data_IF_930401245931
#
_entry.id   IF_930401245931
#
_cell.length_a   1.000
_cell.length_b   1.000
_cell.length_c   1.000
_cell.angle_alpha   90.00
_cell.angle_beta   90.00
_cell.angle_gamma   90.00
#
_symmetry.space_group_name_H-M   'P 1'
#
loop_
_entity.id
_entity.type
_entity.pdbx_description
1 polymer ?
#
# COMPACT_ATOMS: atom_id res chain seq x y z
N UNK A 1 2.52 -8.81 -8.81
CA UNK A 1 1.80 -8.80 -8.21
C UNK A 1 1.31 -10.29 -7.27
N UNK A 2 1.93 -11.49 -8.10
CA UNK A 2 2.26 -12.66 -7.76
C UNK A 2 2.97 -12.90 -6.37
N UNK A 3 4.46 -12.17 -6.24
CA UNK A 3 5.27 -12.16 -5.54
C UNK A 3 4.57 -11.71 -4.34
N UNK A 4 3.93 -10.13 -4.18
CA UNK A 4 3.33 -10.34 -2.76
C UNK A 4 2.31 -11.35 -2.34
N UNK A 5 1.59 -12.31 -2.96
CA UNK A 5 0.67 -12.94 -2.25
C UNK A 5 1.89 -13.94 -1.93
N UNK A 6 2.94 -14.19 -2.34
CA UNK A 6 3.43 -15.45 -2.01
C UNK A 6 4.95 -15.05 -0.63
N UNK A 7 5.46 -13.45 -0.84
CA UNK A 7 6.24 -12.95 0.08
C UNK A 7 5.94 -12.68 1.41
N UNK A 8 4.35 -12.02 1.07
CA UNK A 8 3.53 -11.10 2.30
C UNK A 8 4.30 -10.17 3.02
N UNK A 9 4.65 -9.75 4.15
CA UNK A 9 4.99 -8.68 4.87
C UNK A 9 7.03 -9.33 4.26
N UNK A 10 7.64 -10.02 4.10
CA UNK A 10 8.82 -10.36 4.28
C UNK A 10 9.22 -9.58 2.98
N UNK A 11 8.36 -9.60 1.76
CA UNK A 11 8.74 -9.14 0.49
C UNK A 11 9.84 -7.81 0.38
N UNK A 12 11.26 -8.06 0.39
CA UNK A 12 12.44 -7.09 0.73
C UNK A 12 12.57 -5.74 -0.19
N UNK A 13 13.05 -4.95 -0.51
CA UNK A 13 13.63 -3.99 -1.26
C UNK A 13 14.52 -4.88 -2.38
N UNK A 14 14.02 -4.27 -3.77
CA UNK A 14 13.52 -3.14 -4.29
C UNK A 14 11.92 -3.00 -4.39
N UNK A 15 11.27 -4.48 -4.19
CA UNK A 15 9.80 -4.58 -4.26
C UNK A 15 8.86 -3.81 -3.37
N UNK A 16 9.18 -3.82 -2.03
CA UNK A 16 8.28 -3.49 -0.81
C UNK A 16 9.20 -2.18 -0.10
N UNK A 17 8.71 -1.60 0.48
CA UNK A 17 9.32 -0.61 1.69
C UNK A 17 8.23 -0.06 2.51
N UNK A 18 8.97 0.46 3.64
CA UNK A 18 8.27 0.71 5.28
C UNK A 18 8.20 2.42 4.47
N UNK A 19 6.86 2.72 4.38
CA UNK A 19 6.58 4.03 4.31
C UNK A 19 6.73 5.09 5.63
N UNK A 20 5.37 5.24 5.92
CA UNK A 20 5.34 5.25 7.48
C UNK A 20 4.11 4.52 8.59
N UNK A 21 4.45 4.64 9.60
CA UNK A 21 3.36 3.59 10.52
C UNK A 21 3.67 2.18 9.98
N UNK A 22 1.96 2.14 9.82
CA UNK A 22 1.48 0.73 8.99
C UNK A 22 1.36 0.68 7.61
N UNK A 23 1.68 2.02 6.97
CA UNK A 23 1.78 2.22 5.43
C UNK A 23 2.89 1.44 4.57
N UNK A 24 2.95 0.63 3.94
CA UNK A 24 4.11 0.00 2.58
C UNK A 24 3.75 1.09 1.65
N UNK A 25 5.31 0.43 0.91
CA UNK A 25 4.79 0.66 -0.84
C UNK A 25 5.22 -0.61 -1.27
N UNK A 26 4.48 -0.44 -2.17
CA UNK A 26 4.77 -1.53 -3.39
C UNK A 26 5.03 -0.72 -4.58
N UNK A 27 5.84 -1.26 -5.41
CA UNK A 27 6.86 -0.98 -6.23
C UNK A 27 6.63 -1.56 -7.69
N UNK A 28 6.22 -1.11 -8.30
CA UNK A 28 5.34 -2.02 -9.67
C UNK A 28 6.32 -1.22 -11.06
N UNK A 29 7.10 -1.82 -12.11
CA UNK A 29 7.82 -1.20 -13.06
C UNK A 29 6.80 -1.61 -14.49
N UNK A 30 6.09 -1.23 -15.19
CA UNK A 30 5.65 -1.77 -16.62
C UNK A 30 6.06 -0.69 -17.77
N UNK A 31 6.84 -1.75 -18.99
CA UNK A 31 7.56 -0.65 -19.45
C UNK A 31 8.95 0.17 -18.75
N UNK A 32 8.39 1.35 -19.44
CA UNK A 32 9.21 2.81 -18.97
C UNK A 32 8.45 3.44 -18.35
N UNK A 33 7.16 2.69 -17.39
CA UNK A 33 6.14 3.37 -16.10
C UNK A 33 6.30 2.94 -14.76
N UNK A 34 6.87 3.85 -14.02
CA UNK A 34 7.49 3.11 -12.67
C UNK A 34 6.20 3.41 -11.72
N UNK A 35 5.26 2.43 -10.86
CA UNK A 35 3.75 2.94 -10.53
C UNK A 35 4.50 2.28 -8.69
N UNK A 36 3.55 3.28 -7.66
CA UNK A 36 4.07 2.90 -6.62
C UNK A 36 2.49 3.22 -6.32
N UNK A 37 2.23 1.70 -5.05
CA UNK A 37 0.73 1.34 -4.73
C UNK A 37 1.07 1.52 -3.15
N UNK A 38 0.65 2.53 -2.24
CA UNK A 38 0.66 2.69 -0.89
C UNK A 38 -0.75 1.52 -0.35
N UNK A 39 -0.22 0.36 0.37
CA UNK A 39 -1.02 -0.55 1.18
C UNK A 39 -1.06 -0.36 3.00
N UNK A 40 -1.46 -1.27 3.09
CA UNK A 40 -1.17 -1.79 4.67
C UNK A 40 -1.82 -3.07 4.78
N UNK A 41 -1.20 -3.56 5.66
CA UNK A 41 -1.82 -5.68 6.37
C UNK A 41 -2.76 -5.44 7.04
N UNK A 42 -4.06 -6.00 7.11
CA UNK A 42 -5.07 -6.67 7.61
C UNK A 42 -5.06 -7.68 7.99
N UNK A 43 -4.60 -8.47 8.99
CA UNK A 43 -4.24 -9.74 9.56
C UNK A 43 -3.61 -10.76 7.91
N UNK A 44 -3.67 -11.27 7.15
CA UNK A 44 -3.09 -12.05 6.53
C UNK A 44 -3.51 -11.00 4.87
N UNK A 45 -4.26 -10.46 5.17
CA UNK A 45 -4.75 -9.54 3.58
C UNK A 45 -3.95 -8.26 3.33
N UNK A 46 -3.69 -7.69 2.14
CA UNK A 46 -3.07 -7.30 1.69
C UNK A 46 -4.13 -5.80 0.97
N UNK A 47 -4.62 -4.97 2.00
CA UNK A 47 -5.09 -3.83 1.20
C UNK A 47 -4.87 -2.39 0.89
N UNK A 48 -4.94 -2.40 -0.69
CA UNK A 48 -4.60 -1.42 -1.28
C UNK A 48 -5.21 -0.67 -1.52
N UNK A 49 -4.79 0.85 -0.77
CA UNK A 49 -5.52 2.09 -0.64
C UNK A 49 -5.33 2.94 -1.96
N UNK A 50 -4.42 3.31 -2.84
CA UNK A 50 -4.59 3.32 -4.39
C UNK A 50 -3.10 3.74 -4.52
N UNK A 51 -2.66 3.97 -6.37
CA UNK A 51 -1.13 3.88 -6.64
C UNK A 51 -1.68 5.55 -7.39
N UNK A 52 0.08 5.61 -7.80
CA UNK A 52 0.36 6.86 -8.73
C UNK A 52 1.58 6.52 -9.40
N UNK A 53 1.68 7.24 -10.28
CA UNK A 53 3.07 7.44 -11.05
C UNK A 53 3.96 7.97 -10.38
N UNK A 54 5.64 7.31 -10.28
CA UNK A 54 6.28 7.90 -9.96
C UNK A 54 7.29 8.90 -10.25
N UNK A 55 6.80 10.48 -9.88
CA UNK A 55 7.43 11.27 -10.46
C UNK A 55 8.67 12.15 -9.55
N UNK A 56 8.55 11.55 -8.60
CA UNK A 56 10.22 11.28 -7.70
C UNK A 56 10.72 10.53 -7.18
N UNK A 57 11.80 10.48 -6.28
CA UNK A 57 12.14 9.41 -5.37
C UNK A 57 11.15 9.84 -4.21
N UNK A 58 11.20 10.21 -3.99
CA UNK A 58 10.26 10.39 -2.13
C UNK A 58 8.92 10.57 -2.64
N UNK A 59 8.14 9.67 -1.70
CA UNK A 59 6.79 9.63 -1.44
C UNK A 59 6.09 11.10 -0.85
N UNK A 60 5.37 11.72 -2.42
CA UNK A 60 4.71 12.74 -1.71
C UNK A 60 4.32 12.82 -0.23
N UNK A 61 4.22 13.57 0.85
CA UNK A 61 3.85 13.81 2.16
C UNK A 61 2.33 13.29 2.18
N UNK A 62 1.51 14.30 0.90
CA UNK A 62 -0.37 14.02 0.58
C UNK A 62 -0.28 12.57 0.45
N UNK A 63 0.54 11.59 -0.47
CA UNK A 63 -0.14 10.38 -0.84
C UNK A 63 -0.06 9.80 0.60
N UNK A 64 0.84 9.45 1.31
CA UNK A 64 0.95 9.15 2.83
C UNK A 64 -0.14 9.68 3.48
N UNK A 65 -0.45 11.17 3.92
CA UNK A 65 -1.89 11.28 4.33
C UNK A 65 -3.24 10.77 4.16
N UNK A 66 -2.73 11.00 2.72
CA UNK A 66 -4.17 10.27 1.72
C UNK A 66 -4.64 8.69 2.21
N UNK A 67 -3.14 7.65 2.36
CA UNK A 67 -3.20 6.23 2.52
C UNK A 67 -3.48 5.94 4.33
N UNK A 68 -2.72 6.83 4.61
CA UNK A 68 -3.21 6.72 6.27
C UNK A 68 -4.94 7.30 6.39
N UNK A 69 -5.40 7.95 5.85
CA UNK A 69 -6.98 8.91 6.02
C UNK A 69 -7.86 7.62 5.07
N UNK A 70 -7.41 6.99 4.30
CA UNK A 70 -8.46 6.01 3.85
C UNK A 70 -8.17 4.40 4.46
N UNK A 71 -7.03 4.22 5.46
CA UNK A 71 -6.91 2.99 6.40
C UNK A 71 -7.64 3.35 7.83
N UNK A 72 -7.46 4.50 7.87
CA UNK A 72 -8.76 4.85 9.06
C UNK A 72 -10.10 4.64 8.26
N UNK A 73 -10.70 5.60 7.54
CA UNK A 73 -12.16 4.89 6.85
C UNK A 73 -12.13 3.21 6.69
N UNK A 74 -11.17 2.43 6.08
CA UNK A 74 -11.52 1.13 5.75
C UNK A 74 -11.87 0.32 7.26
N UNK A 75 -11.08 0.78 8.34
CA UNK A 75 -11.34 -0.02 9.81
C UNK A 75 -12.33 0.39 10.62
N UNK A 76 -12.88 1.54 10.18
CA UNK A 76 -14.10 2.05 11.00
C UNK A 76 -15.07 1.17 10.16
N UNK A 77 -15.38 1.14 9.00
CA UNK A 77 -16.47 0.30 7.90
C UNK A 77 -16.01 -0.75 8.32
N UNK A 78 -15.14 -1.91 8.35
CA UNK A 78 -14.75 -3.23 9.11
C UNK A 78 -15.44 -3.18 10.78
N UNK A 79 -15.36 -2.21 11.47
CA UNK A 79 -15.95 -2.22 12.85
C UNK A 79 -17.51 -2.24 12.79
N UNK A 80 -17.66 -1.61 11.50
CA UNK A 80 -19.16 -1.01 11.49
C UNK A 80 -19.42 -2.48 10.96
N UNK A 81 -19.16 -3.23 10.49
CA UNK A 81 -19.47 -4.75 9.53
C UNK A 81 -19.74 -3.94 8.27
N UNK A 82 -19.70 -3.18 7.33
CA UNK A 82 -20.11 -2.88 6.24
C UNK A 82 -19.19 -3.55 4.88
N UNK A 83 -17.28 -3.43 5.54
CA UNK A 83 -16.51 -3.96 4.85
C UNK A 83 -16.69 -6.06 5.61
N UNK A 84 -16.74 -7.14 4.97
CA UNK A 84 -16.77 -8.73 4.68
C UNK A 84 -15.47 -8.26 4.02
N UNK A 85 -14.48 -8.75 4.91
CA UNK A 85 -12.99 -9.71 4.15
C UNK A 85 -12.67 -10.91 3.89
#
# INVERSE_FOLDING_TARGET
MEKLGEEGPNLPRPFADVVRGKIRELRISFGSNHYRFLYFFFGKKVIITHGFSKKSDRIPVGEIERAEQSMRDFLQRHERGEIEL
#
